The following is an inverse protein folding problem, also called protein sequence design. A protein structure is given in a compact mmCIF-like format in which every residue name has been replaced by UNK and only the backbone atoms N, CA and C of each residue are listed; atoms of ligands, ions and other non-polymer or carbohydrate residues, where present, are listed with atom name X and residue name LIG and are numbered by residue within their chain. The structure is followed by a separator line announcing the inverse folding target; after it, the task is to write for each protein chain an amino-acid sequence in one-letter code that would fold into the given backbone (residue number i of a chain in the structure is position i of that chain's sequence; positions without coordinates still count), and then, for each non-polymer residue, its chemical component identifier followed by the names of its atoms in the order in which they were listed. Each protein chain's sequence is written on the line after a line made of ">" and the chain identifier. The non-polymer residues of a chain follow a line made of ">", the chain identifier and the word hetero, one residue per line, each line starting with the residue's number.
data_IF_627353040986
#
_entry.id   IF_627353040986
#
_cell.length_a   1.000
_cell.length_b   1.000
_cell.length_c   1.000
_cell.angle_alpha   90.00
_cell.angle_beta   90.00
_cell.angle_gamma   90.00
#
_symmetry.space_group_name_H-M   'P 1'
#
loop_
_entity.id
_entity.type
_entity.pdbx_description
1 polymer ?
#
# COMPACT_ATOMS: atom_id res chain seq x y z
N UNK A 1 -2.03 -2.73 -11.51
CA UNK A 1 -1.78 -3.19 -10.22
C UNK A 1 -2.36 -3.97 -9.46
N UNK A 2 -1.49 -5.30 -8.88
CA UNK A 2 -1.82 -6.34 -8.45
C UNK A 2 -2.32 -6.69 -7.48
N UNK A 3 -2.67 -7.73 -6.58
CA UNK A 3 -3.06 -7.61 -5.18
C UNK A 3 -1.54 -7.92 -4.45
N UNK A 4 -0.22 -8.29 -4.82
CA UNK A 4 0.93 -7.65 -4.40
C UNK A 4 1.40 -6.88 -4.31
N UNK A 5 1.20 -6.02 -5.39
CA UNK A 5 1.20 -4.17 -5.37
C UNK A 5 1.19 -3.77 -4.11
N UNK A 6 -0.43 -3.77 -3.81
CA UNK A 6 -1.02 -3.46 -2.80
C UNK A 6 -0.76 -3.66 -1.81
N UNK A 7 -0.34 -5.12 -1.10
CA UNK A 7 0.36 -5.33 -0.51
C UNK A 7 1.98 -5.49 0.35
N UNK A 8 2.73 -4.53 -0.75
CA UNK A 8 3.50 -3.56 -0.91
C UNK A 8 3.80 -2.48 -0.30
N UNK A 9 2.37 -1.78 -1.02
CA UNK A 9 2.14 -0.22 -0.65
C UNK A 9 1.40 -0.29 0.67
N UNK A 10 1.12 -1.37 1.33
CA UNK A 10 0.76 -1.47 2.72
C UNK A 10 1.64 -1.93 3.39
N UNK A 11 2.53 -2.46 3.31
CA UNK A 11 3.69 -2.66 3.89
C UNK A 11 5.10 -1.02 4.15
N UNK A 12 4.82 -0.83 2.78
CA UNK A 12 6.01 0.58 2.78
C UNK A 12 4.95 1.48 3.73
N UNK A 13 3.85 1.57 3.97
CA UNK A 13 3.01 2.64 4.91
C UNK A 13 2.97 1.64 6.16
N UNK A 14 3.52 1.21 6.58
CA UNK A 14 3.61 -0.12 7.92
C UNK A 14 2.34 -0.10 8.24
N UNK A 15 1.35 -0.11 7.75
CA UNK A 15 0.22 -0.17 8.43
C UNK A 15 -0.52 -1.75 8.12
N UNK A 16 -0.97 -2.16 9.05
CA UNK A 16 -1.49 -3.77 9.09
C UNK A 16 -3.31 -3.70 8.30
N UNK A 17 -3.47 -4.48 8.44
CA UNK A 17 -4.69 -4.65 7.38
C UNK A 17 -5.86 -3.86 7.38
N UNK A 18 -6.41 -3.95 9.20
CA UNK A 18 -7.70 -3.16 9.31
C UNK A 18 -7.34 -1.79 9.25
N UNK A 19 -6.41 -1.16 9.51
CA UNK A 19 -5.84 0.47 9.00
C UNK A 19 -5.92 0.77 7.86
N UNK A 20 -5.61 -0.30 7.10
CA UNK A 20 -5.37 -0.08 5.75
C UNK A 20 -6.84 -0.02 4.58
N UNK A 21 -7.33 -1.22 5.07
CA UNK A 21 -8.69 -1.40 4.90
C UNK A 21 -9.90 -0.04 5.07
N UNK A 22 -9.54 0.74 6.17
CA UNK A 22 -10.25 1.88 6.71
C UNK A 22 -9.92 2.91 5.92
N UNK A 23 -8.58 3.22 5.60
CA UNK A 23 -8.16 4.09 5.19
C UNK A 23 -8.37 4.11 3.18
N UNK A 24 -8.48 2.97 2.86
CA UNK A 24 -9.34 2.84 1.39
C UNK A 24 -10.47 2.95 1.58
N UNK A 25 -11.12 2.76 2.35
CA UNK A 25 -13.01 2.57 2.59
C UNK A 25 -13.38 1.20 2.13
N UNK A 26 -12.95 -0.02 2.11
CA UNK A 26 -13.11 -1.30 2.18
C UNK A 26 -12.96 -2.00 2.99
N UNK A 27 -13.86 -2.77 3.44
CA UNK A 27 -13.69 -4.18 4.27
C UNK A 27 -12.44 -4.43 4.56
N UNK A 28 -12.02 -5.48 5.76
CA UNK A 28 -11.10 -6.18 6.08
C UNK A 28 -10.71 -7.61 4.64
N UNK A 29 -12.22 -8.03 5.24
CA UNK A 29 -12.12 -9.22 4.22
C UNK A 29 -11.98 -9.01 2.84
N UNK A 30 -12.63 -7.93 2.38
CA UNK A 30 -12.05 -7.18 0.59
C UNK A 30 -10.91 -7.19 0.71
N UNK A 31 -10.26 -6.06 1.43
CA UNK A 31 -8.68 -6.15 1.44
C UNK A 31 -8.13 -7.60 1.30
N UNK A 32 -7.84 -8.71 2.05
CA UNK A 32 -7.44 -9.85 2.01
C UNK A 32 -7.88 -10.90 0.94
N UNK A 33 -9.09 -10.34 0.34
CA UNK A 33 -9.40 -11.37 -0.88
C UNK A 33 -8.59 -10.79 -1.78
N UNK A 34 -8.22 -9.22 -2.10
CA UNK A 34 -7.83 -8.21 -3.31
C UNK A 34 -6.04 -8.98 -3.09
N UNK A 35 -5.85 -9.20 -1.73
CA UNK A 35 -4.03 -8.94 -1.34
C UNK A 35 -3.62 -10.45 -2.06
N UNK A 36 -4.75 -11.47 -1.31
CA UNK A 36 -4.76 -12.62 -1.58
C UNK A 36 -4.91 -13.46 -3.54
N UNK A 37 -5.41 -12.50 -4.60
CA UNK A 37 -5.76 -12.58 -5.48
C UNK A 37 -6.89 -13.80 -5.68
N UNK A 38 -8.21 -13.71 -4.27
CA UNK A 38 -9.11 -14.31 -4.59
C UNK A 38 -10.13 -13.23 -5.35
N UNK A 39 -10.02 -11.60 -5.34
CA UNK A 39 -10.80 -10.70 -6.16
C UNK A 39 -9.90 -9.99 -7.16
N UNK A 40 -10.26 -9.49 -8.00
CA UNK A 40 -9.28 -8.67 -8.80
C UNK A 40 -9.22 -7.14 -8.32
N UNK A 41 -8.25 -6.17 -8.84
CA UNK A 41 -7.90 -5.19 -8.39
C UNK A 41 -9.09 -3.91 -9.07
N UNK A 42 -10.24 -3.34 -8.81
CA UNK A 42 -10.83 -3.02 -9.74
C UNK A 42 -10.22 -1.76 -9.58
N UNK A 43 -10.45 -0.79 -10.82
CA UNK A 43 -9.87 0.75 -11.48
C UNK A 43 -10.44 1.61 -10.18
N UNK A 44 -11.82 1.31 -9.81
CA UNK A 44 -12.16 2.20 -8.78
C UNK A 44 -11.62 1.82 -7.49
N UNK A 45 -10.77 0.67 -6.98
CA UNK A 45 -10.02 0.46 -6.03
C UNK A 45 -8.61 1.02 -6.73
N UNK A 46 -8.19 0.92 -7.42
CA UNK A 46 -6.78 1.45 -7.59
C UNK A 46 -6.59 2.96 -7.44
N UNK A 47 -8.14 3.44 -8.01
CA UNK A 47 -8.04 5.30 -7.81
C UNK A 47 -7.94 5.29 -6.23
N UNK A 48 -8.97 4.80 -5.52
CA UNK A 48 -8.87 5.36 -3.86
C UNK A 48 -7.60 4.96 -3.30
N UNK A 49 -6.82 3.71 -3.51
CA UNK A 49 -5.35 3.38 -2.99
C UNK A 49 -4.41 4.87 -3.41
N UNK A 50 -4.54 5.45 -4.91
CA UNK A 50 -4.15 6.60 -5.43
C UNK A 50 -4.32 7.66 -4.42
N UNK A 51 -5.87 7.78 -4.25
CA UNK A 51 -5.93 8.80 -3.91
C UNK A 51 -5.69 9.14 -2.42
N UNK A 52 -5.82 8.27 -1.40
CA UNK A 52 -5.68 8.06 -0.21
C UNK A 52 -4.36 7.47 0.24
N UNK A 53 -4.15 7.16 -0.77
CA UNK A 53 -2.21 6.51 0.15
C UNK A 53 -1.14 7.42 -0.85
N UNK A 54 -1.03 6.44 -2.48
CA UNK A 54 -0.17 7.17 -3.21
C UNK A 54 0.12 8.85 -3.06
N UNK A 55 -0.84 9.33 -3.52
CA UNK A 55 -0.93 10.75 -3.94
C UNK A 55 -1.15 11.57 -2.11
N UNK A 56 -0.35 11.17 -1.39
CA UNK A 56 -0.14 11.67 0.07
C UNK A 56 1.24 12.03 0.78
N UNK A 57 1.61 12.83 1.45
CA UNK A 57 2.63 13.16 1.99
C UNK A 57 3.29 12.11 2.74
N UNK A 58 2.64 11.77 3.29
CA UNK A 58 3.30 10.47 4.19
C UNK A 58 3.55 9.33 3.50
N UNK A 59 2.77 8.64 2.14
CA UNK A 59 3.43 7.85 1.50
C UNK A 59 5.11 8.24 0.77
N UNK A 60 5.10 9.39 0.60
CA UNK A 60 6.19 10.00 0.04
C UNK A 60 7.24 9.96 1.23
N UNK A 61 6.82 10.40 2.56
CA UNK A 61 7.81 10.33 3.46
C UNK A 61 8.51 8.93 3.77
N UNK A 62 7.46 7.72 3.95
CA UNK A 62 7.81 6.66 4.24
C UNK A 62 8.62 6.34 2.62
N UNK A 63 8.43 6.03 1.75
CA UNK A 63 9.40 5.70 0.46
C UNK A 63 10.56 6.35 0.76
N UNK A 64 10.80 7.86 1.06
CA UNK A 64 11.61 8.47 0.85
C UNK A 64 12.92 7.71 2.04
N UNK A 65 11.91 7.87 3.18
CA UNK A 65 13.17 6.72 4.12
C UNK A 65 13.31 5.75 4.12
N UNK A 66 12.52 4.95 3.34
CA UNK A 66 13.15 2.90 2.42
C UNK A 66 14.37 3.43 1.70
N UNK A 67 14.10 4.45 0.51
CA UNK A 67 14.93 4.72 0.00
C UNK A 67 16.79 5.17 0.17
N UNK A 68 16.19 5.94 1.08
CA UNK A 68 17.68 6.75 2.35
C UNK A 68 18.05 4.96 2.70
N UNK A 69 17.15 4.52 3.47
CA UNK A 69 17.85 3.20 4.16
C UNK A 69 18.43 2.21 3.35
N UNK A 70 18.42 2.11 1.96
CA UNK A 70 18.56 1.16 0.98
C UNK A 70 19.47 1.87 0.27
N UNK A 71 20.44 3.33 0.12
CA UNK A 71 21.61 3.94 -0.19
C UNK A 71 21.97 3.33 0.58
N UNK A 72 22.24 3.54 1.67
CA UNK A 72 22.96 3.26 3.30
C UNK A 72 23.38 1.93 3.47
N UNK A 73 23.01 0.87 3.11
CA UNK A 73 22.95 -0.15 2.95
C UNK A 73 23.83 -0.76 1.93
N UNK A 74 24.11 -0.04 0.66
CA UNK A 74 24.78 0.02 -0.54
C UNK A 74 25.95 0.58 -0.31
N UNK A 75 26.27 1.83 0.24
CA UNK A 75 27.57 2.42 0.46
C UNK A 75 27.87 1.91 1.78
N UNK A 76 27.67 0.78 2.44
CA UNK A 76 28.23 0.43 3.77
C UNK A 76 28.61 -1.35 3.63
#
# INVERSE_FOLDING_TARGET
>A
MTGDDIAKIRAIMEMRNPEFAERIGISRQHLSDVETGKKPVSLKLQAKIFMNVIDTPEYRNHLRRLQNLTLQAKLS
#
